data_IF_933844071975
#
_entry.id   IF_933844071975
#
_cell.length_a   1.000
_cell.length_b   1.000
_cell.length_c   1.000
_cell.angle_alpha   90.00
_cell.angle_beta   90.00
_cell.angle_gamma   90.00
#
_symmetry.space_group_name_H-M   'P 1'
#
loop_
_entity.id
_entity.type
_entity.pdbx_description
1 polymer ?
#
# COMPACT_ATOMS: atom_id res chain seq x y z
N UNK A 1 -6.06 -2.66 -11.98
CA UNK A 1 -5.70 -1.68 -12.19
C UNK A 1 -6.29 -0.53 -11.76
N UNK A 2 -6.38 1.02 -12.06
CA UNK A 2 -7.36 1.73 -11.33
C UNK A 2 -7.30 2.95 -12.07
N UNK A 3 -7.86 4.23 -11.69
CA UNK A 3 -7.73 5.82 -11.93
C UNK A 3 -7.34 6.30 -11.08
N UNK A 4 -6.16 7.58 -11.22
CA UNK A 4 -5.93 8.37 -10.97
C UNK A 4 -6.56 9.57 -11.25
N UNK A 5 -6.75 10.02 -10.01
CA UNK A 5 -7.46 11.53 -10.75
C UNK A 5 -6.89 12.59 -10.04
N UNK A 6 -6.08 13.78 -10.86
CA UNK A 6 -5.05 14.66 -10.35
C UNK A 6 -5.84 16.13 -9.93
N UNK A 7 -5.86 16.47 -8.88
CA UNK A 7 -6.79 17.50 -8.22
C UNK A 7 -6.31 18.27 -7.12
N UNK A 8 -6.71 19.35 -6.76
CA UNK A 8 -5.96 20.43 -5.78
C UNK A 8 -6.87 19.75 -4.34
N UNK A 9 -6.17 19.37 -3.37
CA UNK A 9 -6.93 19.18 -2.01
C UNK A 9 -7.94 19.94 -1.79
N UNK A 10 -8.19 21.30 -2.08
CA UNK A 10 -9.66 22.04 -1.66
C UNK A 10 -10.41 22.04 -2.66
N UNK A 11 -10.07 21.45 -3.99
CA UNK A 11 -11.60 21.06 -4.69
C UNK A 11 -12.41 20.14 -4.56
N UNK A 12 -11.49 18.71 -3.52
CA UNK A 12 -12.28 17.35 -3.32
C UNK A 12 -12.92 17.70 -2.14
N UNK A 13 -12.50 18.92 -1.27
CA UNK A 13 -12.98 19.64 0.23
C UNK A 13 -14.52 20.11 -0.56
N UNK A 14 -14.61 21.09 -1.62
CA UNK A 14 -15.34 21.98 -1.69
C UNK A 14 -16.68 21.18 -2.97
N UNK A 15 -16.09 19.96 -3.08
CA UNK A 15 -17.05 18.83 -4.13
C UNK A 15 -17.82 17.73 -3.04
N UNK A 16 -17.17 18.37 -1.37
CA UNK A 16 -17.81 16.96 0.01
C UNK A 16 -17.31 15.78 -0.71
N UNK A 17 -16.28 15.48 -1.20
CA UNK A 17 -15.78 14.03 -1.37
C UNK A 17 -14.48 13.73 -0.09
N UNK A 18 -14.21 14.55 0.44
CA UNK A 18 -13.35 14.33 1.54
C UNK A 18 -14.43 15.25 2.63
N UNK A 19 -14.51 15.23 4.21
CA UNK A 19 -14.82 16.20 4.85
C UNK A 19 -13.89 17.03 5.61
N UNK A 20 -12.53 16.64 5.39
CA UNK A 20 -11.73 17.51 6.29
C UNK A 20 -10.35 17.14 5.39
N UNK A 21 -9.30 18.30 5.58
CA UNK A 21 -8.07 17.53 4.89
C UNK A 21 -7.03 17.19 6.13
N UNK A 22 -6.64 16.24 6.09
CA UNK A 22 -5.76 15.29 7.07
C UNK A 22 -4.25 16.53 7.35
N UNK A 23 -3.89 15.77 8.50
CA UNK A 23 -2.77 16.65 9.26
C UNK A 23 -1.38 16.90 8.14
N UNK A 24 -1.27 17.99 7.36
CA UNK A 24 0.20 18.17 6.48
C UNK A 24 -0.28 18.35 5.30
N UNK A 25 -1.72 18.31 4.99
CA UNK A 25 -1.70 17.95 3.60
C UNK A 25 -2.71 20.13 3.57
N UNK A 26 -1.64 20.92 2.78
CA UNK A 26 -2.33 22.43 2.89
C UNK A 26 -3.45 22.32 1.25
N UNK A 27 -4.32 23.03 1.64
CA UNK A 27 -5.46 23.58 0.75
C UNK A 27 -5.00 23.11 -0.86
N UNK A 28 -3.69 24.10 -1.29
CA UNK A 28 -3.26 23.98 -2.44
C UNK A 28 -2.22 22.99 -3.06
N UNK A 29 -2.06 21.78 -2.21
CA UNK A 29 -1.62 20.66 -2.43
C UNK A 29 -2.13 19.94 -3.39
N UNK A 30 -1.38 19.08 -4.51
CA UNK A 30 -1.97 18.17 -5.30
C UNK A 30 -2.63 16.78 -4.34
N UNK A 31 -3.49 16.27 -5.00
CA UNK A 31 -4.60 15.17 -4.31
C UNK A 31 -4.32 14.15 -5.02
N UNK A 32 -4.36 12.93 -5.07
CA UNK A 32 -3.68 11.26 -5.48
C UNK A 32 -5.35 10.76 -5.11
N UNK A 33 -6.39 11.36 -5.91
CA UNK A 33 -7.51 10.54 -5.71
C UNK A 33 -8.05 9.11 -6.50
N UNK A 34 -7.53 8.47 -6.03
CA UNK A 34 -7.37 7.00 -6.35
C UNK A 34 -8.75 6.22 -6.14
N UNK A 35 -9.20 5.53 -7.26
CA UNK A 35 -10.51 4.47 -7.38
C UNK A 35 -9.47 3.29 -7.60
N UNK A 36 -10.17 2.05 -7.35
CA UNK A 36 -9.53 0.86 -7.48
C UNK A 36 -10.57 0.50 -9.05
N UNK A 37 -10.21 -0.65 -10.21
CA UNK A 37 -10.77 -0.83 -10.88
C UNK A 37 -12.59 -1.14 -10.97
N UNK A 38 -13.06 -1.23 -9.71
CA UNK A 38 -14.33 -1.85 -9.84
C UNK A 38 -14.75 -0.60 -9.43
N UNK A 39 -14.07 0.98 -8.86
CA UNK A 39 -14.72 1.94 -9.20
C UNK A 39 -14.51 2.76 -7.18
N UNK A 40 -14.72 1.85 -6.59
CA UNK A 40 -14.36 1.95 -5.23
C UNK A 40 -12.63 2.77 -5.05
N UNK A 41 -13.17 3.46 -3.85
CA UNK A 41 -12.32 4.08 -3.43
C UNK A 41 -11.06 3.50 -2.59
N UNK A 42 -9.80 4.06 -3.16
CA UNK A 42 -8.74 3.54 -1.94
C UNK A 42 -8.42 4.26 -1.79
N UNK A 43 -7.21 4.58 0.09
CA UNK A 43 -7.17 5.46 0.67
C UNK A 43 -5.37 5.84 0.16
N UNK A 44 -4.76 4.35 -0.09
CA UNK A 44 -3.48 4.85 -0.20
C UNK A 44 -3.27 3.91 -1.55
N UNK A 45 -2.04 4.29 -2.57
CA UNK A 45 -1.39 3.38 -3.41
C UNK A 45 0.35 3.82 -3.40
N UNK A 46 1.11 3.04 -3.10
CA UNK A 46 2.36 3.51 -3.21
C UNK A 46 2.82 3.43 -4.69
N UNK A 47 2.52 2.46 -5.43
CA UNK A 47 2.77 2.88 -7.00
C UNK A 47 2.12 3.63 -7.49
N UNK A 48 0.70 4.16 -7.52
CA UNK A 48 0.09 5.33 -7.62
C UNK A 48 0.92 6.34 -7.70
N UNK A 49 1.05 6.62 -5.98
CA UNK A 49 1.99 7.70 -5.98
C UNK A 49 2.77 8.26 -6.53
N UNK A 50 3.39 7.18 -6.72
CA UNK A 50 4.93 7.44 -7.72
C UNK A 50 5.01 7.85 -9.24
N UNK A 51 3.52 7.19 -9.97
CA UNK A 51 3.32 7.34 -10.96
C UNK A 51 2.71 9.24 -10.85
N UNK A 52 2.26 9.45 -9.81
CA UNK A 52 1.40 10.40 -9.87
C UNK A 52 2.37 11.58 -9.35
N UNK A 53 3.52 11.43 -8.93
CA UNK A 53 4.90 12.48 -8.70
C UNK A 53 5.26 12.53 -10.09
N UNK A 54 5.64 11.55 -10.62
CA UNK A 54 6.11 11.88 -12.29
C UNK A 54 5.29 12.60 -12.88
N UNK A 55 4.22 12.27 -13.24
CA UNK A 55 2.98 12.80 -13.67
C UNK A 55 3.25 14.62 -13.40
N UNK A 56 3.23 14.90 -12.38
CA UNK A 56 3.21 16.46 -11.56
C UNK A 56 4.37 16.54 -11.86
N UNK A 57 5.78 15.96 -12.33
CA UNK A 57 6.99 16.51 -12.31
C UNK A 57 6.85 16.68 -13.78
N UNK A 58 6.78 16.09 -14.64
CA UNK A 58 6.76 15.61 -16.23
C UNK A 58 5.83 16.85 -17.14
N UNK A 59 4.86 16.75 -16.27
CA UNK A 59 4.12 17.84 -16.89
C UNK A 59 4.13 19.30 -16.53
N UNK A 60 5.29 19.75 -15.59
CA UNK A 60 5.75 21.16 -15.06
C UNK A 60 4.22 21.34 -14.14
N UNK A 61 3.94 20.74 -13.47
CA UNK A 61 2.55 21.04 -12.58
C UNK A 61 3.43 21.45 -10.73
N UNK A 62 4.54 20.57 -10.84
CA UNK A 62 5.40 21.30 -9.62
C UNK A 62 7.14 21.11 -10.50
N UNK A 63 7.55 22.14 -9.85
CA UNK A 63 9.01 22.21 -10.31
C UNK A 63 10.06 21.70 -8.89
N UNK A 64 9.61 21.73 -7.47
CA UNK A 64 10.17 21.10 -6.39
C UNK A 64 10.57 19.21 -6.67
N UNK A 65 11.68 19.28 -5.98
CA UNK A 65 11.76 17.77 -5.94
C UNK A 65 11.53 16.93 -5.14
N UNK A 66 10.70 17.69 -4.09
CA UNK A 66 10.57 17.27 -2.63
C UNK A 66 9.24 18.08 -2.28
N UNK A 67 7.82 17.47 -2.35
CA UNK A 67 6.85 17.93 -2.37
C UNK A 67 5.71 16.49 -1.56
N UNK A 68 4.66 17.58 -0.84
CA UNK A 68 3.83 16.92 -0.30
C UNK A 68 2.75 16.57 -1.59
N UNK A 69 2.27 15.17 -1.47
CA UNK A 69 1.02 14.96 -2.27
C UNK A 69 0.17 14.38 -1.16
N UNK A 70 -1.28 15.01 -1.19
CA UNK A 70 -2.30 14.77 0.08
C UNK A 70 -2.82 13.14 -0.97
N UNK A 71 -3.33 12.06 0.38
CA UNK A 71 -3.95 10.82 -0.26
C UNK A 71 -5.11 10.59 1.07
N UNK A 72 -5.79 9.67 0.61
CA UNK A 72 -7.35 9.63 1.96
C UNK A 72 -6.15 8.96 3.30
N UNK A 73 -5.05 8.30 3.12
CA UNK A 73 -4.33 7.75 4.32
C UNK A 73 -3.31 8.76 4.77
N UNK A 74 -3.81 9.91 4.47
CA UNK A 74 -2.82 11.29 4.93
C UNK A 74 -1.73 12.01 3.98
N UNK A 75 -0.84 12.40 4.54
CA UNK A 75 0.11 13.17 3.56
C UNK A 75 1.27 12.40 3.81
N UNK A 76 1.69 12.41 2.19
CA UNK A 76 2.49 11.37 1.34
C UNK A 76 4.09 12.40 1.01
N UNK A 77 5.10 12.40 1.69
CA UNK A 77 6.14 13.08 1.48
C UNK A 77 6.92 12.57 0.15
N UNK A 78 7.43 13.16 -1.14
CA UNK A 78 7.83 12.26 -2.28
C UNK A 78 8.88 12.86 -2.57
N UNK A 79 9.98 12.08 -2.76
CA UNK A 79 10.83 12.81 -3.66
C UNK A 79 11.67 12.29 -4.89
N UNK A 80 11.16 13.16 -5.96
CA UNK A 80 11.88 13.06 -7.06
C UNK A 80 13.25 13.12 -7.42
N UNK A 81 13.84 11.74 -7.75
CA UNK A 81 15.78 12.26 -8.00
C UNK A 81 16.08 12.06 -9.23
N UNK A 82 15.28 12.04 -10.18
CA UNK A 82 15.45 12.00 -11.75
C UNK A 82 14.08 11.72 -12.40
N UNK A 83 13.54 12.73 -13.40
CA UNK A 83 12.21 12.67 -13.93
C UNK A 83 12.54 12.87 -15.57
N UNK A 84 11.97 11.92 -16.64
CA UNK A 84 11.98 12.76 -17.73
C UNK A 84 10.25 12.39 -18.56
N UNK A 85 9.93 12.65 -19.84
CA UNK A 85 8.55 12.35 -20.58
C UNK A 85 8.20 10.68 -20.04
N UNK A 86 9.09 9.98 -19.94
CA UNK A 86 8.80 8.55 -19.75
C UNK A 86 9.15 7.50 -18.09
N UNK A 87 10.03 8.21 -17.89
CA UNK A 87 10.97 7.82 -16.41
C UNK A 87 11.14 8.87 -15.41
N UNK A 88 11.13 8.45 -14.43
CA UNK A 88 11.42 8.96 -12.85
C UNK A 88 11.78 7.72 -11.81
N UNK A 89 12.42 8.66 -11.27
CA UNK A 89 12.89 7.58 -9.86
C UNK A 89 12.56 8.58 -8.60
N UNK A 90 11.70 7.56 -8.01
CA UNK A 90 10.89 8.50 -6.60
C UNK A 90 10.95 7.92 -5.72
N UNK A 91 11.18 8.23 -4.81
CA UNK A 91 11.23 7.68 -3.22
C UNK A 91 9.72 8.50 -2.97
N UNK A 92 8.87 7.44 -1.52
CA UNK A 92 7.87 7.80 -1.29
C UNK A 92 7.84 7.52 0.57
N UNK A 93 7.54 8.46 1.03
CA UNK A 93 7.41 8.48 2.44
C UNK A 93 6.32 7.53 2.94
N UNK A 94 6.20 6.61 3.23
CA UNK A 94 4.93 5.58 3.55
C UNK A 94 4.73 5.94 4.82
N UNK A 95 5.35 6.00 5.57
CA UNK A 95 4.86 6.32 7.53
C UNK A 95 5.14 5.21 7.85
N UNK A 96 4.90 5.25 9.33
CA UNK A 96 5.27 4.16 10.41
C UNK A 96 4.08 3.04 9.82
N UNK A 97 4.53 1.88 10.39
CA UNK A 97 3.67 0.56 10.55
C UNK A 97 3.21 0.24 11.81
N UNK A 98 2.00 0.86 11.87
CA UNK A 98 1.26 0.21 13.32
C UNK A 98 1.11 -1.28 12.72
N UNK A 99 1.03 -1.91 14.29
CA UNK A 99 0.79 -3.35 14.46
C UNK A 99 -0.44 -3.17 15.11
N UNK A 100 -1.63 -3.75 14.84
CA UNK A 100 -2.62 -3.76 15.57
C UNK A 100 -3.44 -5.20 15.83
N UNK A 101 -2.58 -6.18 15.55
CA UNK A 101 -2.64 -7.60 16.25
C UNK A 101 -2.28 -8.50 15.56
N UNK A 102 -3.18 -9.47 16.11
CA UNK A 102 -2.49 -11.03 15.03
C UNK A 102 -4.18 -11.12 14.35
N UNK A 103 -4.12 -12.00 13.57
CA UNK A 103 -5.49 -12.62 12.94
C UNK A 103 -5.07 -13.76 11.95
N UNK A 104 -6.28 -14.58 11.10
CA UNK A 104 -5.94 -15.16 10.34
C UNK A 104 -7.13 -15.14 8.73
N UNK A 105 -6.49 -15.61 7.42
CA UNK A 105 -7.13 -15.67 6.42
C UNK A 105 -6.82 -17.38 6.32
N UNK A 106 -7.88 -17.39 5.02
CA UNK A 106 -7.96 -18.95 4.33
C UNK A 106 -7.77 -18.33 3.14
N UNK A 107 -7.03 -19.02 2.30
CA UNK A 107 -6.93 -18.93 0.80
C UNK A 107 -7.15 -20.42 0.28
N UNK A 108 -7.51 -20.93 -0.77
CA UNK A 108 -7.15 -21.96 -1.17
C UNK A 108 -7.16 -23.35 -0.58
N UNK A 109 -8.07 -23.26 0.34
CA UNK A 109 -8.01 -24.34 1.29
C UNK A 109 -7.46 -24.53 2.46
N UNK A 110 -6.17 -23.54 2.70
CA UNK A 110 -5.26 -23.32 3.40
C UNK A 110 -5.23 -22.32 4.42
N UNK A 111 -5.32 -22.61 5.78
CA UNK A 111 -5.36 -21.38 6.59
C UNK A 111 -3.85 -20.48 7.41
N UNK A 112 -3.39 -19.24 7.19
CA UNK A 112 -2.64 -18.51 7.46
C UNK A 112 -2.63 -17.34 8.27
N UNK A 113 -2.26 -17.83 9.29
CA UNK A 113 -1.86 -16.97 10.59
C UNK A 113 -0.91 -15.76 10.51
N UNK A 114 -1.43 -14.59 10.45
CA UNK A 114 -0.27 -13.42 10.34
C UNK A 114 -0.74 -12.13 11.08
N UNK A 115 0.17 -11.33 11.02
CA UNK A 115 0.12 -9.99 11.92
C UNK A 115 -0.72 -9.07 11.12
N UNK A 116 -1.33 -8.30 11.67
CA UNK A 116 -2.37 -7.34 11.52
C UNK A 116 -1.52 -5.98 11.76
N UNK A 117 -1.40 -5.35 10.12
CA UNK A 117 -0.68 -4.25 10.25
C UNK A 117 -1.35 -2.97 9.87
N UNK A 118 -1.41 -1.75 10.22
CA UNK A 118 -1.79 -0.44 9.44
C UNK A 118 -1.17 0.47 9.01
N UNK A 119 -1.03 0.40 7.54
CA UNK A 119 -0.05 1.38 6.71
C UNK A 119 -0.86 2.92 6.05
N UNK A 120 -2.08 3.01 6.82
CA UNK A 120 -3.62 3.76 6.47
C UNK A 120 -4.30 2.60 5.34
N UNK A 121 -3.81 1.50 5.04
CA UNK A 121 -4.48 0.74 4.73
C UNK A 121 -4.79 -0.75 5.60
N UNK A 122 -5.86 -1.48 5.74
CA UNK A 122 -4.83 -2.76 6.60
C UNK A 122 -4.18 -3.88 5.77
N UNK A 123 -3.84 -4.71 6.51
CA UNK A 123 -3.03 -5.59 5.94
C UNK A 123 -2.81 -7.02 6.97
N UNK A 124 -2.79 -7.96 6.04
CA UNK A 124 -2.43 -9.50 7.23
C UNK A 124 -1.08 -10.12 6.72
N UNK A 125 -0.23 -10.15 7.04
CA UNK A 125 0.83 -10.22 6.60
C UNK A 125 1.36 -11.33 7.47
N UNK A 126 1.44 -12.63 6.72
CA UNK A 126 1.71 -14.12 7.05
C UNK A 126 2.65 -14.54 6.79
N UNK A 127 3.89 -14.53 7.81
CA UNK A 127 4.84 -15.21 7.60
C UNK A 127 5.02 -16.83 7.49
N UNK A 128 5.51 -17.85 6.68
CA UNK A 128 4.62 -19.29 6.46
C UNK A 128 6.48 -19.77 6.85
N UNK A 129 5.83 -20.82 7.83
CA UNK A 129 6.93 -21.49 8.42
C UNK A 129 7.04 -22.49 6.87
N UNK A 130 8.58 -22.56 7.16
CA UNK A 130 8.98 -23.40 5.92
C UNK A 130 9.28 -23.43 4.50
N UNK A 131 8.30 -22.05 4.21
CA UNK A 131 8.12 -21.54 2.84
C UNK A 131 9.46 -21.00 2.32
N UNK A 132 9.40 -21.35 1.05
CA UNK A 132 10.92 -21.09 0.38
C UNK A 132 10.29 -20.27 -0.70
N UNK A 133 11.22 -19.44 -1.56
CA UNK A 133 10.55 -18.83 -2.73
C UNK A 133 10.27 -19.62 -3.60
N UNK A 134 10.63 -21.04 -3.81
CA UNK A 134 9.90 -21.60 -5.34
C UNK A 134 8.13 -22.39 -4.60
N UNK A 135 8.10 -22.77 -3.31
CA UNK A 135 7.02 -23.35 -2.61
C UNK A 135 5.76 -21.94 -2.75
N UNK A 136 6.42 -20.56 -2.13
CA UNK A 136 5.87 -19.57 -2.60
C UNK A 136 5.00 -19.58 -3.59
N UNK A 137 5.88 -19.56 -4.74
CA UNK A 137 5.61 -19.17 -6.31
C UNK A 137 4.49 -20.43 -6.86
N UNK A 138 4.52 -21.62 -5.99
CA UNK A 138 3.53 -22.75 -6.70
C UNK A 138 1.94 -22.41 -5.91
N UNK A 139 2.14 -21.65 -5.25
CA UNK A 139 0.57 -21.08 -4.11
C UNK A 139 -0.12 -20.38 -4.71
N UNK A 140 -1.33 -20.71 -4.87
CA UNK A 140 -2.66 -20.76 -5.47
C UNK A 140 -3.16 -19.25 -4.55
N UNK A 141 -3.15 -18.22 -5.15
CA UNK A 141 -3.87 -16.63 -4.33
C UNK A 141 -4.72 -16.78 -5.05
N UNK A 142 -5.98 -16.91 -3.91
CA UNK A 142 -7.76 -16.50 -4.46
C UNK A 142 -8.36 -15.42 -3.36
N UNK A 143 -9.22 -15.76 -3.65
CA UNK A 143 -9.94 -14.54 -2.55
C UNK A 143 -10.16 -15.37 -1.02
N UNK A 144 -9.25 -14.40 -0.05
CA UNK A 144 -9.41 -14.55 1.23
C UNK A 144 -10.68 -14.64 1.88
N UNK A 145 -10.78 -15.59 2.37
CA UNK A 145 -11.83 -15.43 3.58
C UNK A 145 -11.14 -15.17 5.07
N UNK A 146 -11.61 -13.94 5.87
CA UNK A 146 -10.65 -13.17 6.55
C UNK A 146 -11.55 -13.25 7.81
N UNK A 147 -11.33 -12.70 9.00
CA UNK A 147 -12.04 -12.39 10.19
C UNK A 147 -12.68 -11.12 10.08
N UNK A 148 -14.21 -11.13 9.99
CA UNK A 148 -14.56 -9.75 9.38
C UNK A 148 -14.94 -9.16 10.66
N UNK A 149 -14.63 -9.32 11.98
CA UNK A 149 -14.39 -8.52 13.25
C UNK A 149 -13.50 -7.83 12.89
N UNK A 150 -12.45 -8.61 12.60
CA UNK A 150 -10.84 -7.73 12.75
C UNK A 150 -10.64 -6.87 11.67
N UNK A 151 -11.22 -7.29 10.44
CA UNK A 151 -11.24 -6.54 9.09
C UNK A 151 -12.57 -6.31 8.68
N UNK A 152 -13.02 -5.26 8.74
CA UNK A 152 -14.72 -5.56 8.54
C UNK A 152 -14.97 -4.69 7.21
N UNK A 153 -13.65 -4.01 7.09
CA UNK A 153 -13.60 -3.26 5.42
C UNK A 153 -12.75 -4.35 4.00
N UNK A 154 -12.47 -5.74 5.37
CA UNK A 154 -11.02 -6.40 4.09
C UNK A 154 -10.02 -5.96 4.44
N UNK A 155 -9.53 -6.74 3.60
CA UNK A 155 -7.77 -6.58 4.21
C UNK A 155 -6.65 -6.95 3.12
N UNK A 156 -5.62 -6.40 3.09
CA UNK A 156 -4.59 -7.02 2.16
C UNK A 156 -4.01 -7.80 2.55
N UNK A 157 -3.62 -9.03 2.09
CA UNK A 157 -3.07 -10.10 2.22
C UNK A 157 -2.06 -10.56 1.36
N UNK A 158 -0.18 -10.51 2.78
CA UNK A 158 0.98 -11.25 2.12
C UNK A 158 1.00 -12.68 2.72
N UNK A 159 1.20 -13.38 1.75
CA UNK A 159 2.08 -14.29 2.06
C UNK A 159 3.52 -14.39 2.09
N UNK A 160 3.88 -14.46 2.96
CA UNK A 160 5.77 -14.36 3.61
C UNK A 160 6.39 -15.43 3.60
N UNK A 161 7.42 -15.32 3.20
CA UNK A 161 8.83 -16.82 3.72
C UNK A 161 9.34 -16.31 4.65
N UNK A 162 9.84 -16.86 5.79
CA UNK A 162 10.44 -16.71 6.56
C UNK A 162 11.93 -15.62 6.34
N UNK A 163 12.36 -14.86 7.13
CA UNK A 163 13.56 -14.04 6.81
C UNK A 163 14.94 -15.22 7.25
N UNK A 164 15.51 -14.60 5.62
CA UNK A 164 16.54 -15.50 5.27
C UNK A 164 17.93 -14.32 4.86
N UNK A 165 18.93 -13.88 5.56
CA UNK A 165 20.47 -13.88 5.10
C UNK A 165 19.82 -12.20 4.62
N UNK A 166 18.92 -11.76 5.28
CA UNK A 166 18.20 -10.30 5.25
C UNK A 166 17.50 -10.30 4.24
N UNK A 167 16.35 -11.31 3.64
CA UNK A 167 15.88 -11.28 2.62
C UNK A 167 14.42 -12.39 3.20
N UNK A 168 13.35 -11.70 2.18
CA UNK A 168 12.03 -12.45 2.64
C UNK A 168 11.90 -12.19 0.80
N UNK A 169 10.86 -13.20 0.17
CA UNK A 169 9.92 -13.24 -0.69
C UNK A 169 8.28 -13.00 -0.34
N UNK A 170 7.74 -12.57 -0.88
CA UNK A 170 5.99 -12.06 -0.81
C UNK A 170 5.77 -12.31 -1.89
N UNK A 171 4.50 -12.62 -1.62
CA UNK A 171 3.23 -12.61 -3.03
C UNK A 171 1.88 -11.64 -2.20
N UNK A 172 1.15 -10.93 -3.03
CA UNK A 172 -0.01 -10.45 -2.37
C UNK A 172 -1.11 -10.40 -3.12
N UNK A 173 -2.48 -10.71 -2.22
CA UNK A 173 -3.79 -10.33 -2.56
C UNK A 173 -4.36 -9.16 -2.37
N UNK A 174 -4.59 -8.28 -3.31
CA UNK A 174 -5.09 -6.55 -2.81
C UNK A 174 -6.46 -6.97 -2.78
N UNK A 175 -7.27 -6.50 -1.29
CA UNK A 175 -8.38 -5.42 -1.54
C UNK A 175 -9.06 -5.02 -2.63
N UNK A 176 -9.96 -5.90 -3.11
CA UNK A 176 -10.89 -5.00 -4.36
C UNK A 176 -9.96 -5.36 -5.66
N UNK A 177 -9.11 -5.57 -5.63
CA UNK A 177 -8.23 -6.03 -6.62
C UNK A 177 -7.62 -7.38 -7.07
N UNK A 178 -7.58 -8.22 -6.39
CA UNK A 178 -6.88 -9.70 -6.43
C UNK A 178 -5.32 -9.87 -6.29
N UNK A 179 -4.29 -10.65 -6.72
CA UNK A 179 -3.17 -10.90 -6.58
C UNK A 179 -2.20 -9.72 -7.50
N UNK A 180 -1.43 -8.77 -7.44
CA UNK A 180 -0.65 -8.27 -8.34
C UNK A 180 0.60 -8.10 -7.78
N UNK A 181 1.61 -7.54 -9.03
CA UNK A 181 2.95 -8.01 -8.93
C UNK A 181 4.00 -6.80 -7.73
N UNK A 182 3.17 -6.25 -7.11
CA UNK A 182 3.81 -5.36 -6.41
C UNK A 182 2.95 -4.76 -5.55
N UNK A 183 3.14 -4.01 -4.13
CA UNK A 183 2.25 -3.47 -2.92
C UNK A 183 2.87 -2.99 -2.35
N UNK A 184 3.05 -1.52 -2.45
CA UNK A 184 4.38 -0.56 -1.81
C UNK A 184 4.14 -0.88 0.22
N UNK A 185 2.99 -0.55 0.22
CA UNK A 185 2.60 -0.77 1.79
C UNK A 185 2.73 -2.60 2.66
N UNK A 186 2.12 -2.85 1.38
CA UNK A 186 1.85 -4.72 1.49
C UNK A 186 4.05 -5.00 1.66
N UNK A 187 4.37 -4.72 1.41
CA UNK A 187 6.15 -4.73 1.27
C UNK A 187 6.83 -4.27 2.72
N UNK A 188 6.14 -3.18 3.24
CA UNK A 188 6.24 -2.61 4.37
C UNK A 188 5.80 -3.69 5.95
N UNK A 189 5.15 -3.83 5.13
CA UNK A 189 4.16 -5.07 6.34
C UNK A 189 4.50 -6.28 6.51
N UNK A 190 5.20 -6.56 5.31
CA UNK A 190 5.51 -8.25 4.85
C UNK A 190 6.97 -7.87 5.84
N UNK A 191 7.93 -7.26 5.87
CA UNK A 191 8.89 -6.57 6.64
C UNK A 191 8.77 -6.65 8.21
N UNK A 192 8.00 -5.68 8.29
CA UNK A 192 7.56 -5.92 9.55
C UNK A 192 6.93 -6.99 10.61
N UNK A 193 6.19 -8.16 9.40
CA UNK A 193 5.66 -9.38 10.05
C UNK A 193 6.90 -10.76 10.04
N UNK A 194 8.03 -10.05 9.08
CA UNK A 194 9.44 -10.98 8.99
C UNK A 194 10.32 -10.28 10.25
N UNK A 195 10.21 -9.24 10.19
CA UNK A 195 11.17 -8.96 11.77
C UNK A 195 10.90 -9.44 12.99
N UNK A 196 9.81 -9.10 13.05
CA UNK A 196 8.65 -10.05 14.27
C UNK A 196 8.74 -11.08 14.30
N UNK A 197 8.41 -12.20 13.64
CA UNK A 197 8.51 -13.26 13.18
C UNK A 197 10.24 -13.92 13.91
N UNK A 198 11.19 -12.84 13.06
CA UNK A 198 12.29 -13.51 13.50
C UNK A 198 13.15 -13.02 14.86
N UNK A 199 12.33 -12.33 16.03
CA UNK A 199 12.56 -11.68 17.22
C UNK A 199 14.07 -10.84 17.22
N UNK A 200 13.84 -9.91 15.69
CA UNK A 200 14.49 -8.89 15.16
C UNK A 200 14.03 -7.77 15.53
N UNK A 201 14.95 -6.27 16.26
CA UNK A 201 14.67 -5.70 16.99
C UNK A 201 15.00 -4.10 15.90
#
# INVERSE_FOLDING_TARGET
>A
DGLLRVVRAEALLAAGEIEELAEGIAPTDWFMDYRNADGSVAEMCGNGTRVFAHWLRSRGLVDEDKFTIGTRAGAKLVTVHSCDAHAAEVTVEMGPAEVIGVSTASMAGEKYAGLGVDMGNPHLAAVVPGLDAKGLAAKTLEHPVVDAAFFPDGVNVELVTPLRDGHVHMRVFERGVGETRSCGTGTVAAATAALADAAVD
#
